data_IF_218243072249
#
_entry.id   IF_218243072249
#
_cell.length_a   1.000
_cell.length_b   1.000
_cell.length_c   1.000
_cell.angle_alpha   90.00
_cell.angle_beta   90.00
_cell.angle_gamma   90.00
#
_symmetry.space_group_name_H-M   'P 1'
#
loop_
_entity.id
_entity.type
_entity.pdbx_description
1 polymer ?
#
# COMPACT_ATOMS: atom_id res chain seq x y z
N UNK A 1 -9.90 13.79 -25.19
CA UNK A 1 -10.27 12.62 -25.61
C UNK A 1 -9.46 11.49 -25.36
N UNK A 2 -7.91 11.64 -25.31
CA UNK A 2 -6.82 10.77 -25.46
C UNK A 2 -7.09 10.32 -23.92
N UNK A 3 -7.08 10.41 -23.17
CA UNK A 3 -6.96 10.57 -21.71
C UNK A 3 -7.94 9.45 -21.21
N UNK A 4 -9.02 9.79 -21.48
CA UNK A 4 -10.30 8.55 -21.33
C UNK A 4 -9.97 7.60 -21.50
N UNK A 5 -10.05 7.33 -22.92
CA UNK A 5 -9.45 6.44 -23.59
C UNK A 5 -8.86 5.46 -23.12
N UNK A 6 -7.53 5.97 -22.88
CA UNK A 6 -6.37 5.21 -21.81
C UNK A 6 -6.99 5.09 -20.48
N UNK A 7 -7.59 6.12 -19.85
CA UNK A 7 -7.79 5.50 -18.69
C UNK A 7 -9.39 4.40 -18.52
N UNK A 8 -9.69 4.03 -19.39
CA UNK A 8 -10.92 2.85 -19.72
C UNK A 8 -10.30 1.58 -20.10
N UNK A 9 -9.11 2.16 -20.94
CA UNK A 9 -8.11 0.98 -21.37
C UNK A 9 -7.28 0.45 -19.86
N UNK A 10 -7.05 1.38 -19.30
CA UNK A 10 -6.20 0.53 -18.37
C UNK A 10 -7.15 0.03 -17.12
N UNK A 11 -8.77 0.87 -16.75
CA UNK A 11 -9.94 0.14 -16.12
C UNK A 11 -10.35 -1.34 -16.16
N UNK A 12 -10.23 -1.58 -17.49
CA UNK A 12 -10.70 -2.74 -18.16
C UNK A 12 -9.34 -3.39 -18.08
N UNK A 13 -8.37 -3.27 -18.43
CA UNK A 13 -7.14 -4.31 -17.72
C UNK A 13 -7.13 -4.60 -16.71
N UNK A 14 -7.48 -3.63 -15.71
CA UNK A 14 -7.27 -4.40 -14.18
C UNK A 14 -8.71 -5.02 -13.75
N UNK A 15 -9.87 -5.12 -14.49
CA UNK A 15 -11.07 -5.51 -14.19
C UNK A 15 -10.61 -7.02 -14.88
N UNK A 16 -9.74 -7.15 -16.13
CA UNK A 16 -9.49 -8.56 -16.18
C UNK A 16 -8.73 -9.17 -15.76
N UNK A 17 -7.47 -8.76 -14.88
CA UNK A 17 -6.95 -9.30 -14.39
C UNK A 17 -7.08 -9.66 -12.78
N UNK A 18 -8.44 -8.85 -12.38
CA UNK A 18 -9.07 -9.53 -11.25
C UNK A 18 -10.01 -10.45 -11.65
N UNK A 19 -10.24 -10.69 -12.48
CA UNK A 19 -11.28 -11.89 -13.30
C UNK A 19 -10.62 -13.10 -12.90
N UNK A 20 -9.16 -12.95 -13.93
CA UNK A 20 -8.20 -13.94 -13.96
C UNK A 20 -7.88 -14.40 -12.31
N UNK A 21 -7.79 -13.49 -11.28
CA UNK A 21 -6.66 -13.40 -10.46
C UNK A 21 -7.82 -14.44 -9.34
N UNK A 22 -9.28 -14.68 -9.50
CA UNK A 22 -9.92 -14.84 -8.88
C UNK A 22 -10.11 -15.98 -9.06
N UNK A 23 -9.74 -17.09 -9.91
CA UNK A 23 -9.57 -18.88 -9.84
C UNK A 23 -8.47 -19.13 -8.93
N UNK A 24 -7.33 -18.26 -8.37
CA UNK A 24 -6.96 -18.82 -7.50
C UNK A 24 -7.11 -18.56 -6.10
N UNK A 25 -8.18 -17.85 -5.51
CA UNK A 25 -8.67 -17.44 -4.07
C UNK A 25 -9.74 -18.58 -4.02
N UNK A 26 -9.28 -19.49 -2.97
CA UNK A 26 -10.23 -20.70 -2.29
C UNK A 26 -10.72 -20.51 -0.95
N UNK A 27 -9.52 -19.92 -0.16
CA UNK A 27 -9.31 -19.50 1.36
C UNK A 27 -9.38 -18.08 1.54
N UNK A 28 -9.91 -17.82 3.05
CA UNK A 28 -9.45 -16.46 3.57
C UNK A 28 -7.65 -16.02 3.55
N UNK A 29 -7.30 -17.36 3.46
CA UNK A 29 -5.52 -17.37 3.66
C UNK A 29 -5.21 -16.57 2.00
N UNK A 30 -5.46 -17.66 1.06
CA UNK A 30 -5.42 -17.32 -0.04
C UNK A 30 -6.03 -15.66 -0.32
N UNK A 31 -6.79 -15.05 0.34
CA UNK A 31 -7.24 -13.52 -0.19
C UNK A 31 -6.31 -12.35 0.57
N UNK A 32 -5.68 -12.91 1.67
CA UNK A 32 -5.21 -11.86 2.52
C UNK A 32 -3.71 -12.12 2.31
N UNK A 33 -2.98 -13.17 2.01
CA UNK A 33 -1.77 -13.05 1.68
C UNK A 33 -1.02 -13.75 0.47
N UNK A 34 -2.22 -14.31 -0.21
CA UNK A 34 -1.81 -15.05 -1.04
C UNK A 34 -1.52 -16.76 -1.40
N UNK A 35 -1.64 -16.97 -0.15
CA UNK A 35 -1.60 -18.50 0.20
C UNK A 35 -0.14 -19.03 0.79
N UNK A 36 0.27 -17.55 1.13
CA UNK A 36 2.10 -17.78 1.08
C UNK A 36 2.59 -18.44 0.19
N UNK A 37 2.43 -18.31 -0.60
CA UNK A 37 3.12 -19.26 -2.42
C UNK A 37 3.63 -18.32 -3.02
N UNK A 38 3.06 -16.96 -2.82
CA UNK A 38 3.78 -15.59 -3.70
C UNK A 38 5.06 -15.52 -3.78
N UNK A 39 5.77 -15.76 -4.88
CA UNK A 39 7.61 -15.72 -5.26
C UNK A 39 7.84 -14.04 -4.70
N UNK A 40 9.18 -14.04 -4.29
CA UNK A 40 9.77 -12.86 -3.69
C UNK A 40 9.80 -11.19 -4.67
N UNK A 41 9.79 -11.93 -6.12
CA UNK A 41 9.15 -10.35 -7.12
C UNK A 41 8.49 -10.23 -7.00
N UNK A 42 7.11 -10.74 -6.87
CA UNK A 42 5.65 -10.49 -7.21
C UNK A 42 5.74 -10.02 -5.61
N UNK A 43 6.05 -10.68 -4.51
CA UNK A 43 5.92 -9.67 -3.48
C UNK A 43 6.27 -8.36 -3.58
N UNK A 44 7.53 -8.07 -4.48
CA UNK A 44 8.58 -7.07 -4.12
C UNK A 44 7.88 -5.88 -4.84
N UNK A 45 7.40 -6.16 -5.87
CA UNK A 45 6.60 -5.87 -7.33
C UNK A 45 5.58 -5.00 -6.12
N UNK A 46 4.80 -5.67 -5.70
CA UNK A 46 3.15 -5.44 -4.98
C UNK A 46 3.50 -4.61 -4.29
N UNK A 47 4.83 -4.31 -2.75
CA UNK A 47 4.88 -3.36 -2.21
C UNK A 47 5.43 -2.09 -2.84
N UNK A 48 5.73 -1.90 -3.42
CA UNK A 48 6.53 -1.08 -4.26
C UNK A 48 5.44 -0.21 -5.28
N UNK A 49 4.30 -1.15 -5.78
CA UNK A 49 2.81 -0.65 -5.86
C UNK A 49 2.31 -0.01 -4.88
N UNK A 50 1.78 -0.69 -3.21
CA UNK A 50 1.40 0.21 -2.44
C UNK A 50 2.20 1.26 -1.86
N UNK A 51 3.10 1.06 -2.47
CA UNK A 51 4.12 2.50 -1.46
C UNK A 51 3.78 3.75 -2.32
N UNK A 52 4.00 3.41 -3.49
CA UNK A 52 3.99 4.87 -4.54
C UNK A 52 2.51 5.08 -4.38
N UNK A 53 1.94 6.06 -3.81
CA UNK A 53 0.78 6.35 -4.06
C UNK A 53 0.35 8.36 -4.66
N UNK A 54 -0.63 8.48 -4.51
CA UNK A 54 -0.58 9.95 -4.86
C UNK A 54 -0.25 10.94 -3.99
N UNK A 55 -0.20 10.83 -2.79
CA UNK A 55 0.64 11.24 -1.56
C UNK A 55 2.11 11.48 -1.75
N UNK A 56 2.98 10.13 -2.31
CA UNK A 56 4.43 10.45 -2.58
C UNK A 56 4.57 11.28 -3.85
N UNK A 57 4.04 10.90 -5.18
CA UNK A 57 4.02 11.39 -6.27
C UNK A 57 3.96 13.23 -6.30
N UNK A 58 2.29 13.08 -5.64
CA UNK A 58 1.66 14.86 -5.72
C UNK A 58 2.46 15.40 -4.43
N UNK A 59 2.51 14.92 -3.33
CA UNK A 59 3.19 15.35 -2.02
C UNK A 59 4.49 15.79 -1.90
N UNK A 60 5.43 14.53 -2.47
CA UNK A 60 6.74 14.71 -2.82
C UNK A 60 7.52 15.59 -4.05
N UNK A 61 6.48 15.64 -5.25
CA UNK A 61 6.68 16.83 -6.29
C UNK A 61 6.65 17.87 -6.05
N UNK A 62 5.50 18.22 -5.02
CA UNK A 62 5.49 19.44 -4.68
C UNK A 62 6.55 20.19 -3.45
N UNK A 63 6.73 19.06 -2.93
CA UNK A 63 7.92 19.68 -2.12
C UNK A 63 9.33 19.67 -2.84
N UNK A 64 9.66 18.86 -3.76
CA UNK A 64 10.65 18.99 -4.66
C UNK A 64 10.82 20.25 -5.44
N UNK A 65 9.38 20.98 -5.48
CA UNK A 65 9.19 22.48 -6.90
C UNK A 65 9.41 23.33 -5.95
N UNK A 66 8.84 23.30 -4.04
CA UNK A 66 9.41 24.40 -3.70
C UNK A 66 10.78 24.39 -2.78
N UNK A 67 11.22 23.38 -2.86
CA UNK A 67 13.05 23.14 -2.07
C UNK A 67 13.84 22.61 -2.99
N UNK A 68 13.46 22.39 -4.46
CA UNK A 68 14.55 21.74 -5.41
C UNK A 68 15.22 20.53 -5.16
N UNK A 69 16.28 19.84 -5.67
CA UNK A 69 17.06 18.65 -5.54
C UNK A 69 17.36 18.98 -4.40
N UNK A 70 17.38 19.47 -3.20
CA UNK A 70 18.05 19.14 -1.95
C UNK A 70 16.38 18.25 -1.11
N UNK A 71 15.80 17.89 -1.64
CA UNK A 71 14.54 16.72 -1.15
C UNK A 71 14.63 15.49 -1.86
N UNK A 72 16.05 15.07 -2.62
CA UNK A 72 16.25 13.86 -2.88
C UNK A 72 16.64 12.90 -1.33
N UNK A 73 17.44 13.83 -0.73
CA UNK A 73 18.06 13.43 0.13
C UNK A 73 17.19 12.26 1.23
N UNK A 74 15.62 13.29 1.01
CA UNK A 74 14.82 13.10 2.24
C UNK A 74 14.41 11.24 1.75
N UNK A 75 14.28 11.01 0.30
CA UNK A 75 13.51 10.28 -0.17
C UNK A 75 14.87 8.91 -0.60
N UNK A 76 16.01 9.16 -0.67
CA UNK A 76 17.18 8.49 -0.52
C UNK A 76 17.41 7.88 0.92
N UNK A 77 17.26 8.51 1.62
CA UNK A 77 17.49 8.27 3.22
C UNK A 77 16.28 7.53 3.58
N UNK A 78 14.86 7.58 3.31
CA UNK A 78 13.87 6.66 3.68
C UNK A 78 14.00 5.52 2.65
N UNK A 79 14.73 5.17 1.72
CA UNK A 79 14.37 3.95 0.93
C UNK A 79 15.86 3.48 1.67
N UNK A 80 16.74 4.02 1.49
CA UNK A 80 18.21 3.16 1.66
C UNK A 80 18.30 3.04 3.21
N UNK A 81 17.93 3.80 4.27
CA UNK A 81 18.06 3.45 5.85
C UNK A 81 16.68 2.86 6.27
N UNK A 82 15.52 3.72 6.11
CA UNK A 82 14.35 3.71 6.25
C UNK A 82 13.68 1.95 5.92
N UNK A 83 13.36 1.80 4.60
CA UNK A 83 12.65 0.40 3.63
C UNK A 83 13.53 -0.76 3.97
N UNK A 84 15.06 -0.40 3.95
CA UNK A 84 15.64 -1.59 3.39
C UNK A 84 16.20 -2.37 5.22
N UNK A 85 16.78 -1.43 6.05
CA UNK A 85 16.64 -1.89 7.52
C UNK A 85 15.45 -2.54 7.96
N UNK A 86 14.41 -1.59 7.67
CA UNK A 86 12.79 -2.81 8.32
C UNK A 86 12.85 -4.02 7.64
N UNK A 87 13.17 -3.72 6.81
CA UNK A 87 13.23 -5.23 5.71
C UNK A 87 14.55 -6.21 6.25
N UNK A 88 15.51 -6.24 6.26
CA UNK A 88 16.64 -6.97 7.02
C UNK A 88 16.17 -7.38 8.23
N UNK A 89 15.86 -6.77 8.46
CA UNK A 89 16.07 -6.66 10.66
C UNK A 89 14.70 -7.10 10.56
N UNK A 90 13.13 -6.75 10.22
CA UNK A 90 12.13 -7.23 10.59
C UNK A 90 11.55 -8.07 9.93
N UNK A 91 11.66 -8.18 8.71
CA UNK A 91 11.12 -9.04 7.04
C UNK A 91 10.77 -10.69 7.90
N UNK A 92 12.32 -11.59 7.70
CA UNK A 92 12.38 -12.54 8.10
C UNK A 92 11.39 -12.84 9.83
N UNK A 93 11.41 -12.09 10.98
CA UNK A 93 11.55 -12.30 11.83
C UNK A 93 9.71 -12.01 11.75
N UNK A 94 9.37 -10.93 11.20
CA UNK A 94 7.65 -11.10 11.22
C UNK A 94 7.31 -12.39 10.70
N UNK A 95 7.86 -12.56 9.34
CA UNK A 95 6.96 -13.63 8.43
C UNK A 95 7.25 -14.87 9.26
N UNK A 96 8.69 -14.81 10.39
CA UNK A 96 8.29 -16.56 10.76
C UNK A 96 7.16 -16.44 12.29
N UNK A 97 7.00 -15.56 12.37
CA UNK A 97 6.21 -15.11 13.66
C UNK A 97 4.58 -14.92 13.08
N UNK A 98 4.33 -14.41 12.31
CA UNK A 98 2.95 -14.69 11.65
C UNK A 98 2.14 -16.09 11.11
N UNK A 99 3.62 -16.67 10.63
CA UNK A 99 3.41 -18.39 10.32
C UNK A 99 3.35 -19.10 11.62
N UNK A 100 3.56 -18.80 12.59
CA UNK A 100 4.06 -19.57 13.70
C UNK A 100 2.17 -19.19 14.15
N UNK A 101 2.09 -17.73 14.36
CA UNK A 101 0.61 -17.66 15.13
C UNK A 101 -0.79 -17.73 14.14
N UNK A 102 -0.69 -18.43 12.98
CA UNK A 102 -1.45 -18.14 12.08
C UNK A 102 -2.15 -16.87 11.42
N UNK A 103 -1.77 -15.47 12.06
CA UNK A 103 -2.04 -14.75 12.08
C UNK A 103 -1.78 -13.82 11.00
N UNK A 104 -2.56 -13.48 9.94
CA UNK A 104 -3.25 -12.19 8.63
C UNK A 104 -3.14 -10.87 8.73
N UNK A 105 -3.71 -10.32 9.66
CA UNK A 105 -3.28 -8.88 9.68
C UNK A 105 -2.35 -8.37 11.28
N UNK A 106 -2.18 -7.30 10.93
CA UNK A 106 -1.47 -6.79 11.94
C UNK A 106 -1.65 -6.70 13.49
N UNK A 107 -3.37 -6.37 13.68
CA UNK A 107 -4.25 -6.42 14.52
C UNK A 107 -4.19 -8.06 15.37
N UNK A 108 -4.77 -8.99 14.60
CA UNK A 108 -4.33 -10.27 14.64
C UNK A 108 -3.38 -10.78 15.76
N UNK A 109 -1.85 -10.20 14.80
CA UNK A 109 -0.61 -10.44 15.30
C UNK A 109 -0.36 -10.02 16.58
N UNK A 110 -0.92 -8.33 17.00
CA UNK A 110 -0.32 -8.66 18.35
C UNK A 110 -1.39 -9.06 19.33
N UNK A 111 -2.58 -9.35 19.10
CA UNK A 111 -3.99 -10.46 19.83
C UNK A 111 -3.27 -11.83 19.94
N UNK A 112 -2.57 -12.17 19.16
CA UNK A 112 -2.16 -13.88 19.30
C UNK A 112 -0.55 -13.73 19.99
N UNK A 113 0.16 -12.88 19.70
CA UNK A 113 1.48 -12.06 20.10
C UNK A 113 1.46 -12.05 21.50
N UNK A 114 0.46 -11.24 22.49
CA UNK A 114 0.43 -10.86 23.81
C UNK A 114 -0.60 -11.28 24.38
N UNK A 115 -1.58 -12.32 23.61
CA UNK A 115 -2.70 -12.98 24.21
C UNK A 115 -3.52 -11.85 24.82
N UNK A 116 -3.68 -10.63 23.96
CA UNK A 116 -4.61 -9.66 24.98
C UNK A 116 -5.60 -9.27 23.46
N UNK A 117 -6.86 -9.12 24.41
CA UNK A 117 -8.00 -8.97 23.01
C UNK A 117 -8.23 -7.08 23.07
N UNK A 118 -7.44 -6.67 23.87
CA UNK A 118 -7.61 -4.76 24.10
C UNK A 118 -6.14 -4.45 22.99
N UNK A 119 -4.78 -5.43 23.33
CA UNK A 119 -4.13 -5.09 22.43
C UNK A 119 -4.18 -5.34 20.85
N UNK A 120 -5.04 -6.47 20.41
CA UNK A 120 -6.01 -6.09 19.07
C UNK A 120 -6.80 -5.58 18.88
N UNK A 121 -7.50 -4.97 19.65
CA UNK A 121 -8.84 -4.06 19.39
C UNK A 121 -8.34 -2.68 19.58
N UNK A 122 -7.18 -2.26 20.45
CA UNK A 122 -6.10 -0.80 20.49
C UNK A 122 -5.51 -0.67 18.77
N UNK A 123 -5.02 -1.80 18.43
CA UNK A 123 -4.48 -1.61 17.39
C UNK A 123 -5.20 -1.80 15.73
N UNK A 124 -6.00 -2.53 16.08
CA UNK A 124 -7.02 -2.78 14.85
C UNK A 124 -7.78 -0.72 14.86
N UNK A 125 -8.35 -0.35 16.12
CA UNK A 125 -8.84 0.85 16.03
C UNK A 125 -7.74 2.46 15.67
N UNK A 126 -6.43 1.81 15.89
CA UNK A 126 -5.45 3.10 15.22
C UNK A 126 -5.31 2.93 13.81
N UNK A 127 -5.34 2.05 13.45
CA UNK A 127 -4.86 1.29 11.92
C UNK A 127 -6.58 1.66 11.33
N UNK A 128 -7.30 1.83 11.82
CA UNK A 128 -8.40 2.09 11.15
C UNK A 128 -8.84 3.92 10.97
N UNK A 129 -8.46 4.26 12.05
CA UNK A 129 -8.36 5.67 11.75
C UNK A 129 -7.50 6.48 11.07
N UNK A 130 -6.09 5.77 11.12
CA UNK A 130 -5.23 6.19 10.11
C UNK A 130 -5.22 5.93 8.97
N UNK A 131 -5.85 4.48 9.16
CA UNK A 131 -6.06 4.56 7.44
C UNK A 131 -7.46 5.31 6.90
N UNK A 132 -7.91 5.85 7.62
CA UNK A 132 -9.37 6.86 7.01
C UNK A 132 -8.15 7.79 6.40
N UNK A 133 -7.74 9.05 7.42
CA UNK A 133 -6.89 10.15 7.10
C UNK A 133 -6.30 9.89 5.65
N UNK A 134 -5.65 8.60 5.84
CA UNK A 134 -4.90 8.40 4.73
C UNK A 134 -5.27 8.08 3.15
N UNK A 135 -6.68 7.35 3.45
CA UNK A 135 -7.25 7.20 2.08
C UNK A 135 -8.10 8.33 1.72
N UNK A 136 -8.18 9.79 2.64
CA UNK A 136 -8.85 11.09 2.31
C UNK A 136 -7.59 12.00 1.52
N UNK A 137 -6.28 11.49 2.03
CA UNK A 137 -5.52 12.41 0.96
C UNK A 137 -5.04 11.58 -0.35
N UNK A 138 -5.39 10.25 -0.50
CA UNK A 138 -4.89 9.79 -1.64
C UNK A 138 -6.28 10.12 -2.65
N UNK A 139 -7.06 10.12 -2.32
CA UNK A 139 -8.81 10.31 -3.03
C UNK A 139 -8.53 11.66 -3.35
N UNK A 140 -8.18 12.64 -2.44
CA UNK A 140 -7.91 14.41 -2.74
C UNK A 140 -6.85 14.40 -3.96
N UNK A 141 -5.94 13.96 -3.47
CA UNK A 141 -4.71 13.73 -4.74
C UNK A 141 -4.96 13.08 -5.68
N UNK A 142 -5.95 12.17 -6.01
CA UNK A 142 -6.38 11.57 -7.15
C UNK A 142 -7.10 12.73 -8.25
N UNK A 143 -8.13 13.36 -7.23
CA UNK A 143 -9.22 14.39 -7.63
C UNK A 143 -8.61 15.61 -8.35
N UNK A 144 -7.21 15.85 -7.63
CA UNK A 144 -6.48 17.48 -8.20
C UNK A 144 -6.07 16.57 -9.55
N UNK A 145 -5.99 15.45 -9.48
CA UNK A 145 -4.71 14.85 -10.90
C UNK A 145 -6.06 14.89 -12.01
N UNK A 146 -6.91 14.32 -11.75
CA UNK A 146 -8.03 14.60 -13.08
C UNK A 146 -8.87 15.46 -13.24
N UNK A 147 -8.65 16.82 -12.51
CA UNK A 147 -8.65 18.23 -12.60
C UNK A 147 -7.79 18.67 -13.51
N UNK A 148 -6.69 18.72 -13.40
CA UNK A 148 -5.49 18.91 -14.30
C UNK A 148 -5.36 18.35 -15.74
N UNK A 149 -6.58 17.27 -15.65
CA UNK A 149 -5.50 16.03 -16.74
C UNK A 149 -7.05 16.19 -17.87
N UNK A 150 -8.13 16.42 -16.90
CA UNK A 150 -9.33 15.79 -17.67
C UNK A 150 -10.21 17.42 -18.02
N UNK A 151 -9.20 18.57 -17.24
CA UNK A 151 -10.53 19.71 -17.10
C UNK A 151 -12.04 19.93 -16.22
N UNK A 152 -11.88 18.60 -15.70
CA UNK A 152 -13.39 18.21 -15.21
C UNK A 152 -13.32 18.73 -13.57
N UNK A 153 -13.87 19.69 -12.90
CA UNK A 153 -13.61 20.18 -11.70
C UNK A 153 -13.77 19.28 -10.23
N UNK A 154 -12.77 19.32 -9.90
CA UNK A 154 -12.81 18.28 -7.95
C UNK A 154 -13.94 19.19 -6.91
N UNK A 155 -13.96 20.05 -7.39
CA UNK A 155 -15.20 21.05 -6.79
C UNK A 155 -15.37 22.12 -7.11
#
# INVERSE_FOLDING_TARGET
>A
MVYIVVLVVYLAVLVAIAFLSRRGTKTVEDFYIGGRNIGPWVTAISFIAAYFSSVVIIGGGGFGYKYGMSTVWVGATNVLLGCTLCWIILGERIRLFTRRLAAMTVPGFFGERFRSKEARVFSAFVICIFMVVYNVSILKGMGNIFEVLMDIPYL
#
